data_IF_164445119215
#
_entry.id   IF_164445119215
#
_cell.length_a   1.000
_cell.length_b   1.000
_cell.length_c   1.000
_cell.angle_alpha   90.00
_cell.angle_beta   90.00
_cell.angle_gamma   90.00
#
_symmetry.space_group_name_H-M   'P 1'
#
loop_
_entity.id
_entity.type
_entity.pdbx_description
1 polymer ?
#
# COMPACT_ATOMS: atom_id res chain seq x y z
N UNK A 1 -9.26 18.71 -29.53
CA UNK A 1 -7.48 19.28 -29.49
C UNK A 1 -7.87 19.99 -27.95
N UNK A 2 -6.94 19.15 -27.31
CA UNK A 2 -6.86 19.65 -25.50
C UNK A 2 -5.23 20.35 -25.37
N UNK A 3 -5.10 21.14 -25.81
CA UNK A 3 -4.07 21.75 -25.38
C UNK A 3 -3.30 21.69 -23.76
N UNK A 4 -2.56 20.38 -23.90
CA UNK A 4 -2.03 20.38 -22.07
C UNK A 4 -1.28 21.37 -22.68
N UNK A 5 -1.55 22.38 -21.37
CA UNK A 5 -0.83 23.28 -20.73
C UNK A 5 0.33 23.23 -19.55
N UNK A 6 1.25 23.52 -20.25
CA UNK A 6 2.65 23.17 -19.78
C UNK A 6 2.87 24.73 -18.71
N UNK A 7 3.48 24.33 -17.51
CA UNK A 7 3.62 25.59 -16.71
C UNK A 7 5.13 25.13 -15.98
N UNK A 8 6.11 26.24 -15.75
CA UNK A 8 7.61 26.10 -15.36
C UNK A 8 7.59 26.21 -13.86
N UNK A 9 7.86 25.97 -13.34
CA UNK A 9 7.98 25.87 -11.69
C UNK A 9 9.51 26.04 -11.30
N UNK A 10 9.92 26.73 -10.53
CA UNK A 10 11.51 27.25 -10.16
C UNK A 10 11.48 26.62 -8.67
N UNK A 11 12.56 26.02 -8.37
CA UNK A 11 12.73 25.35 -7.62
C UNK A 11 14.04 25.95 -6.85
N UNK A 12 14.08 27.01 -5.69
CA UNK A 12 15.61 27.19 -4.79
C UNK A 12 15.91 26.22 -4.08
N UNK A 13 17.23 26.30 -4.22
CA UNK A 13 18.02 25.53 -2.92
C UNK A 13 17.59 26.16 -1.53
N UNK A 14 17.53 24.72 -0.88
CA UNK A 14 17.00 25.03 0.81
C UNK A 14 18.09 25.67 1.96
N UNK A 15 19.13 25.05 1.18
CA UNK A 15 20.20 25.39 2.04
C UNK A 15 21.39 26.01 0.82
N UNK A 16 22.03 26.79 1.45
CA UNK A 16 23.45 26.91 0.94
C UNK A 16 24.36 25.73 1.33
N UNK A 17 25.07 24.94 0.03
CA UNK A 17 25.56 23.71 0.03
C UNK A 17 26.04 23.43 -1.24
N UNK A 18 26.47 21.88 -1.60
CA UNK A 18 27.22 21.40 -2.77
C UNK A 18 26.22 20.52 -3.64
N UNK A 19 25.73 21.10 -4.34
CA UNK A 19 24.25 20.29 -5.20
C UNK A 19 25.03 19.42 -6.24
N UNK A 20 24.15 18.03 -6.09
CA UNK A 20 24.18 16.84 -6.74
C UNK A 20 22.94 16.26 -7.52
N UNK A 21 23.31 15.27 -8.25
CA UNK A 21 22.16 14.95 -8.72
C UNK A 21 21.86 13.67 -7.63
N UNK A 22 20.43 13.03 -7.65
CA UNK A 22 20.12 11.63 -6.93
C UNK A 22 21.06 10.49 -6.88
N UNK A 23 21.28 10.21 -8.01
CA UNK A 23 22.20 9.44 -8.45
C UNK A 23 23.21 9.07 -7.60
N UNK A 24 24.04 10.27 -7.16
CA UNK A 24 25.17 10.17 -6.38
C UNK A 24 24.50 10.69 -4.24
N UNK A 25 23.07 10.13 -4.32
CA UNK A 25 22.58 10.12 -2.93
C UNK A 25 22.84 8.66 -2.52
N UNK A 26 23.77 8.37 -1.50
CA UNK A 26 23.95 7.02 -0.95
C UNK A 26 22.46 6.10 -0.46
N UNK A 27 21.00 6.61 -1.38
CA UNK A 27 20.02 5.71 -1.05
C UNK A 27 19.33 5.44 -1.85
N UNK A 28 19.11 4.15 -1.94
CA UNK A 28 18.29 3.83 -2.96
C UNK A 28 17.46 3.75 -3.86
N UNK A 29 16.10 4.41 -2.56
CA UNK A 29 15.10 4.95 -3.06
C UNK A 29 14.99 6.12 -3.73
N UNK A 30 16.21 7.14 -3.08
CA UNK A 30 16.12 8.61 -3.79
C UNK A 30 17.04 8.58 -5.02
N UNK A 31 18.16 7.32 -5.42
CA UNK A 31 19.12 7.21 -6.08
C UNK A 31 18.42 6.85 -7.38
N UNK A 32 17.53 6.38 -7.55
CA UNK A 32 16.34 5.41 -8.74
C UNK A 32 15.37 6.21 -8.85
N UNK A 33 15.40 7.46 -8.38
CA UNK A 33 14.38 8.59 -8.15
C UNK A 33 12.87 7.76 -7.95
N UNK A 34 12.33 6.66 -7.28
CA UNK A 34 11.47 6.11 -6.80
C UNK A 34 10.50 6.57 -6.33
N UNK A 35 11.35 8.16 -5.57
CA UNK A 35 10.27 8.88 -4.64
C UNK A 35 9.74 10.17 -5.61
N UNK A 36 10.51 10.31 -6.01
CA UNK A 36 10.09 11.32 -7.25
C UNK A 36 11.52 11.74 -8.12
N UNK A 37 11.36 12.90 -9.06
CA UNK A 37 12.45 13.63 -9.69
C UNK A 37 13.05 15.00 -9.18
N UNK A 38 14.00 15.05 -8.97
CA UNK A 38 14.69 16.44 -8.29
C UNK A 38 16.06 16.15 -8.23
N UNK A 39 16.85 17.17 -7.33
CA UNK A 39 18.09 17.46 -6.92
C UNK A 39 18.35 17.45 -5.50
N UNK A 40 19.59 16.68 -5.11
CA UNK A 40 19.99 17.13 -3.72
C UNK A 40 20.95 17.63 -3.51
N UNK A 41 21.24 18.25 -2.47
CA UNK A 41 22.17 19.44 -1.75
C UNK A 41 23.01 18.83 -0.03
N UNK A 42 24.03 18.98 -0.44
CA UNK A 42 24.99 18.58 0.99
C UNK A 42 24.63 19.83 1.94
N UNK A 43 24.39 19.93 2.75
CA UNK A 43 23.52 21.22 3.58
C UNK A 43 25.48 21.83 3.87
N UNK A 44 26.03 23.29 3.86
CA UNK A 44 26.62 24.34 5.07
C UNK A 44 25.94 24.84 6.00
N UNK A 45 24.76 24.66 6.55
CA UNK A 45 24.06 25.43 7.19
C UNK A 45 23.10 24.91 7.49
N UNK A 46 23.00 25.75 8.83
CA UNK A 46 22.03 25.18 9.97
C UNK A 46 20.49 25.18 9.86
N UNK A 47 20.13 26.13 8.79
CA UNK A 47 18.54 26.76 8.51
C UNK A 47 17.86 25.80 7.17
N UNK A 48 16.93 25.18 7.53
CA UNK A 48 16.36 24.45 6.17
C UNK A 48 14.89 25.97 5.50
N UNK A 49 15.62 26.73 4.64
CA UNK A 49 14.62 27.27 3.24
C UNK A 49 13.58 26.64 2.45
N UNK A 50 12.33 27.12 2.37
CA UNK A 50 11.34 26.92 1.09
C UNK A 50 11.55 27.19 0.04
N UNK A 51 11.60 26.40 -1.16
CA UNK A 51 11.87 26.23 -1.98
C UNK A 51 11.16 26.82 -3.26
N UNK A 52 9.88 27.77 -2.75
CA UNK A 52 9.12 28.14 -3.73
C UNK A 52 8.07 28.16 -2.70
N UNK A 53 7.03 29.31 -3.10
CA UNK A 53 5.93 29.71 -2.78
C UNK A 53 4.75 28.17 -2.18
N UNK A 54 4.61 27.90 -1.05
CA UNK A 54 3.80 26.70 -1.09
C UNK A 54 2.76 26.87 0.39
N UNK A 55 1.93 25.71 -0.10
CA UNK A 55 1.36 25.59 1.23
C UNK A 55 1.51 24.09 2.16
N UNK A 56 2.31 24.45 3.59
CA UNK A 56 3.00 23.40 4.45
C UNK A 56 1.90 22.43 4.31
N UNK A 57 1.95 21.14 3.65
CA UNK A 57 1.16 19.86 4.11
C UNK A 57 1.04 19.14 4.70
N UNK A 58 2.37 18.58 4.65
CA UNK A 58 2.90 17.79 6.22
C UNK A 58 4.06 18.06 6.26
N UNK A 59 4.44 17.77 8.04
CA UNK A 59 5.41 17.58 8.38
C UNK A 59 5.82 16.46 9.37
N UNK A 60 6.65 15.97 8.68
CA UNK A 60 7.12 14.33 9.20
C UNK A 60 7.13 14.02 10.65
N UNK A 61 6.75 13.46 11.84
CA UNK A 61 6.93 13.71 13.17
C UNK A 61 8.06 13.85 13.61
N UNK A 62 9.40 13.00 13.50
CA UNK A 62 10.72 13.03 13.28
C UNK A 62 11.28 14.72 13.04
N UNK A 63 10.19 15.36 12.11
CA UNK A 63 10.72 16.44 11.53
C UNK A 63 11.89 16.65 10.12
N UNK A 64 12.55 15.27 10.25
CA UNK A 64 13.49 15.11 8.97
C UNK A 64 12.74 15.65 7.62
N UNK A 65 11.65 15.40 7.65
CA UNK A 65 10.79 15.70 6.23
C UNK A 65 10.01 16.44 5.79
N UNK A 66 9.39 17.47 4.95
CA UNK A 66 8.43 18.42 4.67
C UNK A 66 8.03 18.03 3.66
N UNK A 67 6.33 18.15 3.02
CA UNK A 67 6.24 18.38 2.67
C UNK A 67 4.98 19.64 1.61
N UNK A 68 5.25 20.54 0.92
CA UNK A 68 4.92 21.62 0.83
C UNK A 68 3.93 21.20 -0.82
N UNK A 69 2.98 21.99 -1.31
CA UNK A 69 1.76 21.74 -2.12
C UNK A 69 2.31 23.44 -2.66
N UNK A 70 2.17 23.64 -3.61
CA UNK A 70 2.41 24.76 -4.63
C UNK A 70 0.99 24.94 -4.43
N UNK A 71 0.46 26.16 -5.31
CA UNK A 71 -0.82 26.94 -5.77
C UNK A 71 -1.16 26.15 -6.92
N UNK A 72 -0.22 25.41 -7.85
CA UNK A 72 -1.11 24.71 -9.03
C UNK A 72 -0.95 23.16 -9.03
N UNK A 73 -0.73 22.92 -7.44
CA UNK A 73 -0.90 21.46 -6.76
C UNK A 73 0.02 20.40 -7.13
N UNK A 74 1.64 20.94 -7.32
CA UNK A 74 2.39 20.13 -7.38
C UNK A 74 3.10 20.27 -5.77
N UNK A 75 2.94 18.68 -5.45
CA UNK A 75 3.94 18.14 -4.07
C UNK A 75 5.36 18.64 -4.12
N UNK A 76 6.25 18.94 -3.24
CA UNK A 76 7.45 19.55 -3.44
C UNK A 76 7.93 18.42 -2.10
N UNK A 77 8.63 17.39 -2.22
CA UNK A 77 9.22 16.69 -0.81
C UNK A 77 10.41 17.26 -0.02
N UNK A 78 10.64 17.68 0.72
CA UNK A 78 12.39 18.40 1.07
C UNK A 78 12.77 17.34 2.55
N UNK A 79 13.35 16.37 2.12
CA UNK A 79 13.72 15.40 2.74
C UNK A 79 15.14 15.19 3.55
N UNK A 80 15.37 16.02 4.38
CA UNK A 80 16.90 15.65 5.24
C UNK A 80 17.70 14.98 5.50
N UNK A 81 18.55 14.71 4.82
CA UNK A 81 19.98 13.47 5.47
C UNK A 81 19.30 12.24 4.98
N UNK A 82 20.07 11.16 4.99
CA UNK A 82 19.64 10.01 4.96
C UNK A 82 19.64 9.31 5.87
N UNK A 83 18.30 8.51 6.81
CA UNK A 83 18.45 7.48 7.64
C UNK A 83 17.86 8.48 9.03
N UNK A 84 17.87 9.92 8.31
CA UNK A 84 17.16 10.59 9.77
C UNK A 84 16.01 10.44 10.01
N UNK A 85 15.68 9.39 9.94
CA UNK A 85 13.79 8.87 10.48
C UNK A 85 14.14 8.20 11.82
N UNK A 86 16.01 7.71 11.83
CA UNK A 86 16.27 7.10 13.38
C UNK A 86 16.30 7.76 14.35
N UNK A 87 16.41 9.65 13.97
CA UNK A 87 16.81 10.29 15.22
C UNK A 87 15.33 10.45 15.75
N UNK A 88 14.46 10.07 15.33
CA UNK A 88 12.93 10.12 15.96
C UNK A 88 12.75 11.97 16.52
N UNK A 89 13.27 12.66 15.56
CA UNK A 89 13.08 14.34 15.80
C UNK A 89 14.62 14.64 16.74
N UNK A 90 15.26 14.04 17.15
CA UNK A 90 16.65 14.74 17.96
C UNK A 90 17.16 15.46 16.78
N UNK A 91 17.38 16.64 16.76
CA UNK A 91 18.28 17.68 15.98
C UNK A 91 17.65 18.81 14.93
N UNK A 92 16.51 18.15 15.41
CA UNK A 92 15.27 19.15 14.46
C UNK A 92 13.84 20.09 15.27
N UNK A 93 14.44 21.42 14.66
CA UNK A 93 13.14 22.06 14.88
C UNK A 93 12.84 22.60 14.31
N UNK A 94 11.17 22.36 14.13
CA UNK A 94 10.31 23.08 13.44
C UNK A 94 9.72 24.08 13.51
N UNK A 95 9.78 25.18 12.23
CA UNK A 95 9.39 26.63 12.64
C UNK A 95 8.23 27.19 11.62
N UNK A 96 7.68 26.33 11.23
CA UNK A 96 6.34 26.43 10.60
C UNK A 96 5.57 25.27 11.10
N UNK A 97 4.00 25.19 10.87
CA UNK A 97 2.80 23.87 11.01
C UNK A 97 2.72 23.51 9.87
N UNK A 98 1.73 22.54 9.85
CA UNK A 98 0.69 21.99 8.76
C UNK A 98 -0.20 22.57 9.17
N UNK A 99 -0.49 23.51 7.63
CA UNK A 99 -1.34 24.08 7.09
C UNK A 99 -0.88 25.77 6.55
N UNK A 100 0.10 26.10 7.30
CA UNK A 100 0.87 27.25 6.71
C UNK A 100 0.87 27.80 5.33
N UNK A 101 0.75 28.90 5.51
CA UNK A 101 1.40 29.50 3.97
C UNK A 101 3.26 30.20 4.02
N UNK A 102 3.70 29.36 3.13
CA UNK A 102 5.08 29.84 3.06
C UNK A 102 5.54 30.42 2.15
N UNK A 103 6.47 31.70 1.62
CA UNK A 103 6.95 31.94 1.10
C UNK A 103 8.39 31.32 0.73
N UNK A 104 8.67 31.41 -0.63
CA UNK A 104 10.42 31.10 -0.97
C UNK A 104 11.01 31.97 -0.07
N UNK A 105 12.05 31.31 0.60
CA UNK A 105 13.29 31.73 1.16
C UNK A 105 12.49 31.80 2.75
N UNK A 106 11.34 31.81 3.43
CA UNK A 106 10.82 31.54 4.63
C UNK A 106 11.76 30.25 5.24
N UNK A 107 12.23 30.07 6.50
CA UNK A 107 12.42 29.61 7.16
C UNK A 107 11.57 28.18 7.90
N UNK A 108 11.90 27.20 8.10
CA UNK A 108 11.03 25.91 7.83
C UNK A 108 11.41 24.88 8.63
N UNK A 109 12.99 24.53 9.16
CA UNK A 109 13.35 23.50 9.52
C UNK A 109 14.78 24.01 10.41
N UNK A 110 14.93 24.64 11.75
CA UNK A 110 16.67 24.28 12.01
C UNK A 110 17.11 22.74 12.32
N UNK A 111 18.25 22.66 12.09
CA UNK A 111 18.74 21.66 12.13
C UNK A 111 20.59 21.65 13.21
N UNK A 112 20.34 20.68 13.99
CA UNK A 112 21.88 20.53 14.09
C UNK A 112 22.65 20.08 13.72
N UNK A 113 23.26 20.57 13.10
CA UNK A 113 24.37 19.78 11.76
C UNK A 113 24.98 19.02 12.22
N UNK A 114 25.74 19.46 13.92
CA UNK A 114 26.93 18.41 14.22
C UNK A 114 26.12 17.04 14.79
N UNK A 115 24.83 17.65 15.64
CA UNK A 115 24.67 15.68 16.25
C UNK A 115 23.79 15.50 14.99
N UNK A 116 23.28 15.56 13.99
CA UNK A 116 22.74 15.29 13.30
C UNK A 116 23.83 14.35 12.31
N UNK A 117 25.03 15.12 11.77
CA UNK A 117 26.01 14.53 11.05
C UNK A 117 26.84 13.34 11.93
N UNK A 118 27.02 13.18 12.90
CA UNK A 118 27.73 11.97 13.64
C UNK A 118 26.79 10.67 13.68
N UNK A 119 25.17 11.18 13.41
CA UNK A 119 24.42 9.88 13.23
C UNK A 119 23.55 9.26 12.26
N UNK A 120 23.77 9.44 11.33
CA UNK A 120 23.28 9.63 9.98
C UNK A 120 24.15 9.07 8.72
N UNK A 121 24.24 8.38 7.58
CA UNK A 121 24.72 8.16 6.78
C UNK A 121 25.42 9.27 5.56
N UNK A 122 24.29 10.27 5.70
CA UNK A 122 24.39 11.39 5.02
C UNK A 122 23.84 12.57 5.33
N UNK A 123 24.07 14.14 5.20
CA UNK A 123 23.78 15.25 5.08
C UNK A 123 22.47 15.76 3.98
N UNK A 124 23.06 14.93 3.22
CA UNK A 124 22.85 15.24 1.78
C UNK A 124 20.88 15.31 1.91
N UNK A 125 20.47 16.66 1.07
CA UNK A 125 19.32 16.58 1.67
C UNK A 125 18.58 16.86 0.22
N UNK A 126 17.10 16.13 -0.15
CA UNK A 126 17.02 15.80 -0.93
C UNK A 126 15.77 17.01 -1.21
N UNK A 127 15.59 17.44 -2.76
CA UNK A 127 14.64 18.27 -2.92
C UNK A 127 13.91 17.46 -4.03
N UNK A 128 12.62 17.55 -4.38
CA UNK A 128 12.14 16.66 -5.51
C UNK A 128 10.31 16.92 -5.40
N UNK A 129 10.02 16.95 -6.53
CA UNK A 129 8.61 16.90 -6.94
C UNK A 129 8.37 15.12 -7.09
N UNK A 130 7.05 15.02 -6.20
CA UNK A 130 6.53 13.75 -5.89
C UNK A 130 5.90 12.91 -7.21
N UNK A 131 5.49 13.98 -7.90
CA UNK A 131 4.41 13.47 -8.74
C UNK A 131 5.00 13.69 -10.35
N UNK A 132 6.09 12.42 -10.57
CA UNK A 132 6.86 12.52 -11.48
C UNK A 132 6.04 12.32 -12.77
N UNK A 133 4.79 11.95 -13.08
CA UNK A 133 3.76 11.91 -14.39
C UNK A 133 3.45 13.54 -14.87
N UNK A 134 3.56 14.32 -13.84
CA UNK A 134 3.44 15.98 -13.84
C UNK A 134 4.62 16.59 -14.84
N UNK A 135 6.60 16.14 -14.75
CA UNK A 135 7.27 16.42 -14.92
C UNK A 135 7.72 16.54 -16.37
N UNK A 136 7.35 17.25 -17.43
CA UNK A 136 7.29 17.03 -18.63
C UNK A 136 9.18 17.19 -18.61
N UNK A 137 9.42 18.28 -18.07
CA UNK A 137 11.16 18.10 -18.69
C UNK A 137 11.96 18.91 -17.76
N UNK A 138 12.34 18.08 -16.47
CA UNK A 138 13.46 18.65 -15.69
C UNK A 138 15.19 19.08 -16.03
N UNK A 139 15.34 20.82 -15.51
CA UNK A 139 16.29 21.11 -15.81
C UNK A 139 17.19 21.76 -14.39
N UNK A 140 18.43 20.85 -14.44
CA UNK A 140 19.13 21.84 -13.06
C UNK A 140 20.03 22.92 -13.56
N UNK A 141 20.39 23.15 -12.53
CA UNK A 141 21.51 24.49 -12.73
C UNK A 141 22.82 23.93 -12.81
N UNK A 142 23.59 25.15 -13.87
CA UNK A 142 24.71 24.48 -13.60
C UNK A 142 26.16 24.95 -12.62
N UNK A 143 25.27 25.57 -11.69
CA UNK A 143 26.33 25.36 -10.28
C UNK A 143 26.28 24.55 -9.40
N UNK A 144 27.58 23.75 -9.15
CA UNK A 144 27.86 22.69 -7.88
C UNK A 144 27.72 23.25 -6.45
N UNK A 145 28.10 24.77 -6.31
CA UNK A 145 27.98 25.16 -5.38
C UNK A 145 26.61 26.71 -5.04
N UNK A 146 26.21 26.08 -4.13
CA UNK A 146 25.03 27.33 -4.19
C UNK A 146 24.48 27.91 -3.00
N UNK A 147 24.13 29.05 -2.87
CA UNK A 147 23.48 29.28 -1.72
C UNK A 147 22.30 29.23 -1.24
N UNK A 148 21.70 29.30 -0.05
CA UNK A 148 20.26 29.11 0.39
C UNK A 148 19.61 30.32 -0.97
N UNK A 149 18.54 29.85 -1.37
CA UNK A 149 17.68 30.77 -2.65
C UNK A 149 18.10 30.82 -4.05
N UNK A 150 19.40 30.29 -4.06
CA UNK A 150 19.65 30.58 -5.63
C UNK A 150 19.17 29.48 -6.42
N UNK A 151 18.66 29.08 -7.31
CA UNK A 151 17.94 28.57 -8.26
C UNK A 151 18.84 26.63 -8.53
N UNK A 152 17.67 25.99 -7.41
CA UNK A 152 18.43 24.67 -8.01
C UNK A 152 17.65 23.56 -9.26
N UNK A 153 16.70 23.84 -9.19
CA UNK A 153 16.57 23.40 -11.03
C UNK A 153 15.13 24.18 -11.30
N UNK A 154 14.41 23.87 -12.64
CA UNK A 154 13.48 24.18 -13.44
C UNK A 154 12.71 23.18 -13.75
N UNK A 155 11.35 23.03 -13.27
CA UNK A 155 10.71 21.85 -13.94
C UNK A 155 9.39 22.44 -14.65
N UNK A 156 9.23 21.91 -16.17
CA UNK A 156 8.11 22.31 -16.94
C UNK A 156 6.98 21.04 -16.29
N UNK A 157 5.92 21.36 -15.91
CA UNK A 157 4.90 20.46 -15.13
C UNK A 157 3.88 20.82 -16.04
N UNK A 158 2.66 19.72 -16.36
CA UNK A 158 1.52 19.53 -16.90
C UNK A 158 0.55 20.05 -15.58
N UNK A 159 -0.29 21.11 -16.68
CA UNK A 159 -1.34 21.94 -15.74
C UNK A 159 -2.65 20.72 -15.43
N UNK A 160 -2.35 19.42 -15.41
CA UNK A 160 -3.57 18.78 -15.33
C UNK A 160 -3.75 17.99 -14.07
N UNK A 161 -4.47 18.03 -13.36
CA UNK A 161 -4.86 17.02 -12.25
C UNK A 161 -6.41 17.35 -11.85
N UNK A 162 -7.15 16.13 -12.00
CA UNK A 162 -8.54 16.35 -11.37
C UNK A 162 -8.05 16.15 -9.54
N UNK A 163 -7.81 17.10 -8.91
CA UNK A 163 -7.12 16.85 -7.59
C UNK A 163 -8.79 16.96 -6.95
N UNK A 164 -9.86 16.50 -6.33
CA UNK A 164 -10.81 16.90 -5.24
C UNK A 164 -9.96 17.62 -4.18
N UNK A 165 -9.87 18.61 -3.95
CA UNK A 165 -9.49 19.71 -2.88
C UNK A 165 -10.38 19.76 -1.78
N UNK A 166 -10.32 19.46 -0.27
CA UNK A 166 -11.36 19.95 0.10
C UNK A 166 -11.53 21.27 0.22
N UNK A 167 -12.44 22.19 -0.06
CA UNK A 167 -12.96 23.45 0.04
C UNK A 167 -14.39 23.63 1.05
N UNK A 168 -14.22 24.91 1.31
CA UNK A 168 -15.73 25.66 2.06
C UNK A 168 -17.19 25.29 1.42
N UNK A 169 -17.05 25.09 0.10
CA UNK A 169 -18.39 24.55 -0.73
C UNK A 169 -18.70 23.28 -0.65
N UNK A 170 -18.26 22.34 0.59
CA UNK A 170 -18.98 20.96 -0.14
C UNK A 170 -20.22 21.20 1.36
N UNK A 171 -21.08 20.43 1.05
CA UNK A 171 -22.24 20.10 2.20
C UNK A 171 -21.54 18.94 3.46
N UNK A 172 -22.17 19.55 4.09
CA UNK A 172 -21.40 18.28 5.65
C UNK A 172 -22.47 17.78 6.18
N UNK A 173 -22.40 16.67 6.90
CA UNK A 173 -23.34 15.81 7.56
C UNK A 173 -23.56 16.30 9.20
N UNK A 174 -24.24 16.06 10.31
CA UNK A 174 -24.03 15.86 11.58
C UNK A 174 -22.89 14.97 11.66
N UNK A 175 -22.10 15.17 13.20
CA UNK A 175 -21.01 14.60 13.36
C UNK A 175 -22.20 12.45 13.52
N UNK A 176 -21.59 11.50 13.10
CA UNK A 176 -22.22 10.32 13.12
C UNK A 176 -21.30 9.35 14.17
N UNK A 177 -21.86 8.69 14.68
CA UNK A 177 -21.12 7.82 15.67
C UNK A 177 -20.78 6.19 14.65
N UNK A 178 -19.83 6.15 14.87
CA UNK A 178 -19.63 4.72 14.00
C UNK A 178 -20.15 3.69 15.32
N UNK A 179 -20.72 2.79 14.97
CA UNK A 179 -21.54 1.57 16.19
C UNK A 179 -20.34 0.21 15.44
N UNK A 180 -20.25 -0.03 14.16
CA UNK A 180 -19.50 -0.89 14.08
C UNK A 180 -17.99 -1.05 15.23
N UNK A 181 -18.40 -2.66 16.21
CA UNK A 181 -17.38 -2.82 16.96
C UNK A 181 -15.64 -3.25 16.59
N UNK A 182 -15.72 -3.18 15.18
CA UNK A 182 -14.24 -3.15 14.57
C UNK A 182 -13.94 -1.93 13.91
N UNK A 183 -14.94 -0.83 14.07
CA UNK A 183 -14.18 0.42 13.12
C UNK A 183 -14.66 0.32 11.82
N UNK A 184 -14.14 1.17 10.76
CA UNK A 184 -14.68 1.49 9.57
C UNK A 184 -13.16 0.64 9.10
N UNK A 185 -13.41 -0.66 8.80
CA UNK A 185 -12.29 -1.65 8.21
C UNK A 185 -12.90 -1.71 7.01
N UNK A 186 -12.21 -3.01 5.82
CA UNK A 186 -12.43 -3.24 4.61
C UNK A 186 -13.88 -3.59 4.54
N UNK A 187 -15.13 -4.31 4.93
CA UNK A 187 -16.22 -4.56 4.86
C UNK A 187 -17.28 -3.43 5.32
N UNK A 188 -17.26 -2.76 6.09
CA UNK A 188 -17.87 -1.20 6.01
C UNK A 188 -17.30 -0.33 5.15
N UNK A 189 -15.86 -0.27 4.90
CA UNK A 189 -15.68 0.81 4.10
C UNK A 189 -15.80 0.20 2.72
N UNK A 190 -15.54 -1.01 1.97
CA UNK A 190 -16.89 -1.92 0.87
C UNK A 190 -18.10 -1.14 1.11
N UNK A 191 -19.16 -1.49 2.07
CA UNK A 191 -20.08 -1.41 2.26
C UNK A 191 -20.47 0.43 1.74
N UNK A 192 -19.73 1.61 2.81
CA UNK A 192 -19.48 2.92 2.02
C UNK A 192 -19.74 3.31 0.44
N UNK A 193 -18.65 2.51 -0.04
CA UNK A 193 -18.87 2.58 -1.56
C UNK A 193 -19.59 2.01 -2.33
N UNK A 194 -20.15 0.77 -1.83
CA UNK A 194 -21.09 0.74 -2.34
C UNK A 194 -22.43 1.59 -2.31
N UNK A 195 -22.32 1.76 -1.23
CA UNK A 195 -23.92 3.17 -0.78
C UNK A 195 -23.88 4.75 -1.94
N UNK A 196 -21.70 5.01 -2.60
CA UNK A 196 -22.60 6.06 -3.42
C UNK A 196 -22.16 5.72 -4.59
N UNK A 197 -22.14 4.04 -4.95
CA UNK A 197 -21.97 3.46 -6.08
C UNK A 197 -22.83 4.26 -7.40
N UNK A 198 -22.40 4.47 -8.14
CA UNK A 198 -23.78 5.03 -9.35
C UNK A 198 -24.10 6.54 -9.01
N UNK A 199 -23.70 7.40 -7.77
CA UNK A 199 -23.55 9.05 -7.72
C UNK A 199 -22.51 9.54 -8.42
N UNK A 200 -23.02 10.91 -9.19
CA UNK A 200 -22.17 11.97 -9.95
C UNK A 200 -21.98 12.96 -8.91
N UNK A 201 -21.00 12.80 -7.32
CA UNK A 201 -20.14 13.22 -6.49
C UNK A 201 -18.87 12.89 -6.11
N UNK A 202 -18.35 14.25 -5.86
CA UNK A 202 -17.19 13.73 -4.86
C UNK A 202 -17.52 13.63 -3.48
N UNK A 203 -16.95 12.81 -2.44
CA UNK A 203 -17.39 12.39 -1.52
C UNK A 203 -16.03 12.01 -0.22
N UNK A 204 -16.04 12.77 0.89
CA UNK A 204 -15.31 12.61 1.58
C UNK A 204 -15.95 12.42 3.07
N UNK A 205 -15.10 11.62 4.16
CA UNK A 205 -14.95 11.23 5.23
C UNK A 205 -14.14 12.01 6.36
N UNK A 206 -14.48 12.79 7.22
CA UNK A 206 -13.71 13.12 8.34
C UNK A 206 -13.88 12.55 9.40
N UNK A 207 -12.45 12.54 10.06
CA UNK A 207 -12.30 11.90 11.24
C UNK A 207 -11.49 13.07 12.23
N UNK A 208 -11.50 13.69 13.33
CA UNK A 208 -10.62 14.68 13.85
C UNK A 208 -9.89 15.59 13.05
N UNK A 209 -10.28 16.39 12.15
CA UNK A 209 -9.39 17.08 11.01
C UNK A 209 -9.17 16.15 9.40
N UNK A 210 -8.86 15.24 9.54
CA UNK A 210 -8.22 14.68 8.68
C UNK A 210 -9.27 13.85 7.61
N UNK A 211 -9.51 14.32 6.22
CA UNK A 211 -10.02 13.86 5.20
C UNK A 211 -9.75 12.55 4.38
N UNK A 212 -10.13 11.88 4.38
CA UNK A 212 -10.24 11.04 3.17
C UNK A 212 -11.11 10.39 2.15
N UNK A 213 -11.24 10.16 0.89
CA UNK A 213 -11.84 10.26 -0.04
C UNK A 213 -12.65 8.91 0.18
N UNK A 214 -14.14 8.78 0.60
CA UNK A 214 -15.19 8.09 0.44
C UNK A 214 -15.47 6.80 -0.45
N UNK A 215 -14.60 7.35 -1.75
CA UNK A 215 -14.89 5.74 -2.82
C UNK A 215 -13.83 5.31 -2.83
N UNK A 216 -12.30 5.60 -2.12
CA UNK A 216 -10.89 4.93 -1.93
C UNK A 216 -11.51 4.08 -0.33
N UNK A 217 -11.65 2.49 -0.45
CA UNK A 217 -11.54 1.40 0.64
C UNK A 217 -10.24 1.85 1.43
N UNK A 218 -9.19 1.85 0.85
CA UNK A 218 -7.70 2.11 1.61
C UNK A 218 -7.31 3.51 2.24
N UNK A 219 -8.20 4.38 1.02
CA UNK A 219 -8.20 6.12 2.12
C UNK A 219 -9.08 5.82 3.07
N UNK A 220 -10.29 5.38 3.16
CA UNK A 220 -11.38 5.00 4.43
C UNK A 220 -10.42 4.47 5.79
N UNK A 221 -9.97 3.30 4.86
CA UNK A 221 -9.04 2.60 6.09
C UNK A 221 -7.80 2.89 7.15
N UNK A 222 -7.01 4.50 5.78
CA UNK A 222 -6.09 5.38 6.01
C UNK A 222 -6.48 6.07 7.46
N UNK A 223 -7.99 6.30 7.78
CA UNK A 223 -8.56 7.15 8.05
C UNK A 223 -8.23 7.09 9.85
N UNK A 224 -8.28 5.36 10.15
CA UNK A 224 -8.12 4.56 11.43
C UNK A 224 -9.30 5.05 12.50
N UNK A 225 -10.60 4.55 11.65
CA UNK A 225 -11.97 5.10 12.02
C UNK A 225 -12.47 3.87 12.71
N UNK A 226 -12.07 4.09 14.55
CA UNK A 226 -12.90 3.00 15.36
C UNK A 226 -13.95 2.90 15.92
N UNK A 227 -14.36 1.81 16.19
CA UNK A 227 -15.66 1.82 17.10
C UNK A 227 -15.92 2.90 18.42
N UNK A 228 -16.99 3.55 18.32
CA UNK A 228 -17.62 5.03 19.03
C UNK A 228 -17.10 6.41 18.74
N UNK A 229 -16.10 6.41 17.29
CA UNK A 229 -15.69 6.91 16.88
C UNK A 229 -16.56 8.16 16.00
N UNK A 230 -16.34 9.44 15.84
CA UNK A 230 -17.18 10.25 14.86
C UNK A 230 -16.87 10.66 14.09
N UNK A 231 -17.58 10.81 12.47
CA UNK A 231 -17.47 11.16 11.66
C UNK A 231 -18.18 11.61 10.80
N UNK A 232 -17.82 12.70 10.01
CA UNK A 232 -18.40 13.92 9.53
C UNK A 232 -18.47 13.43 7.85
N UNK A 233 -19.57 13.68 7.28
CA UNK A 233 -19.53 13.36 5.66
C UNK A 233 -19.44 14.75 4.70
N UNK A 234 -18.69 14.67 3.97
CA UNK A 234 -18.56 15.53 3.62
C UNK A 234 -18.89 15.45 1.42
N UNK A 235 -20.26 16.25 0.60
CA UNK A 235 -20.61 16.04 -0.25
C UNK A 235 -20.19 16.87 -1.26
N UNK A 236 -19.84 16.74 -2.50
CA UNK A 236 -20.06 18.26 -4.14
C UNK A 236 -20.59 17.52 -5.07
N UNK A 237 -21.38 17.96 -5.69
CA UNK A 237 -22.07 17.19 -7.03
C UNK A 237 -23.31 17.23 -7.30
N UNK A 238 -23.82 17.26 -8.13
CA UNK A 238 -25.46 16.79 -8.90
C UNK A 238 -25.94 15.83 -7.46
N UNK A 239 -25.80 15.12 -6.96
CA UNK A 239 -25.91 14.11 -6.26
C UNK A 239 -25.63 14.32 -4.80
N UNK A 240 -25.20 15.37 -4.20
CA UNK A 240 -24.82 15.71 -3.15
C UNK A 240 -25.59 14.94 -1.79
N UNK A 241 -26.62 15.92 -2.10
CA UNK A 241 -27.83 15.35 -0.77
C UNK A 241 -28.27 14.08 -0.60
N UNK A 242 -28.47 13.54 -1.93
CA UNK A 242 -28.57 11.47 -1.91
C UNK A 242 -27.50 10.95 -1.06
N UNK A 243 -26.25 11.50 -1.24
CA UNK A 243 -25.03 10.94 -1.05
C UNK A 243 -25.17 11.13 0.65
N UNK A 244 -25.30 12.08 1.07
CA UNK A 244 -25.28 12.38 2.68
C UNK A 244 -26.29 11.49 2.67
N UNK A 245 -27.49 11.63 2.66
CA UNK A 245 -28.94 10.84 3.30
C UNK A 245 -27.93 9.15 2.87
N UNK A 246 -27.90 9.18 2.27
CA UNK A 246 -28.06 7.22 1.57
C UNK A 246 -26.34 6.63 2.88
N UNK A 247 -24.94 7.62 2.97
CA UNK A 247 -24.13 6.92 4.01
C UNK A 247 -24.88 7.63 4.88
N UNK A 248 -25.27 8.90 5.54
CA UNK A 248 -25.51 8.83 7.05
C UNK A 248 -26.55 7.45 7.43
N UNK A 249 -27.54 6.83 6.59
CA UNK A 249 -28.66 5.37 7.03
C UNK A 249 -27.78 4.23 7.00
N UNK A 250 -26.44 4.26 6.52
CA UNK A 250 -25.91 3.15 5.76
C UNK A 250 -24.55 3.02 6.81
N UNK A 251 -24.09 4.24 7.55
CA UNK A 251 -23.23 4.19 8.54
C UNK A 251 -23.89 4.13 10.25
N UNK A 252 -24.94 4.42 10.15
CA UNK A 252 -26.49 5.02 11.12
C UNK A 252 -26.73 2.96 11.15
N UNK A 253 -26.87 2.21 10.95
CA UNK A 253 -27.50 1.17 10.54
C UNK A 253 -26.01 -0.33 10.61
N UNK A 254 -25.00 0.26 10.64
CA UNK A 254 -23.75 -0.47 10.93
C UNK A 254 -23.29 -0.98 9.80
N UNK A 255 -23.83 -0.52 8.49
CA UNK A 255 -22.90 -1.00 7.49
C UNK A 255 -23.13 -2.46 7.20
N UNK A 256 -24.04 -3.51 7.39
CA UNK A 256 -24.13 -5.18 7.51
C UNK A 256 -23.35 -5.60 7.97
N UNK A 257 -22.24 -5.24 9.22
CA UNK A 257 -21.89 -5.58 10.00
C UNK A 257 -22.23 -6.63 10.79
N UNK A 258 -22.45 -7.81 11.36
CA UNK A 258 -22.91 -8.89 12.39
C UNK A 258 -22.44 -8.18 13.80
N UNK A 259 -23.34 -7.88 14.67
CA UNK A 259 -22.95 -7.43 15.92
C UNK A 259 -22.70 -6.09 16.26
N UNK A 260 -22.85 -5.22 15.03
CA UNK A 260 -24.28 -3.38 14.81
C UNK A 260 -25.20 -3.65 15.72
N UNK A 261 -25.23 -4.05 16.59
CA UNK A 261 -26.80 -3.86 17.52
C UNK A 261 -26.63 -3.03 18.72
N UNK A 262 -26.97 -1.89 19.38
CA UNK A 262 -26.58 -1.12 20.40
C UNK A 262 -26.91 -1.60 21.75
N UNK A 263 -26.69 -3.25 22.09
CA UNK A 263 -27.01 -3.45 23.17
C UNK A 263 -26.01 -4.72 22.93
N UNK A 264 -24.64 -5.03 23.42
CA UNK A 264 -23.77 -6.11 24.69
C UNK A 264 -22.47 -5.20 24.92
N UNK A 265 -22.04 -4.59 25.99
CA UNK A 265 -21.17 -5.06 26.81
C UNK A 265 -20.88 -5.96 27.42
N UNK A 266 -19.76 -6.69 27.13
CA UNK A 266 -18.87 -7.75 28.44
C UNK A 266 -17.55 -7.57 28.24
N UNK A 267 -16.80 -7.46 29.71
CA UNK A 267 -15.43 -7.70 29.45
C UNK A 267 -14.39 -8.97 28.75
N UNK A 268 -13.56 -8.57 28.22
CA UNK A 268 -12.72 -9.30 27.98
C UNK A 268 -11.67 -9.51 29.42
N UNK A 269 -11.15 -10.85 30.28
CA UNK A 269 -10.31 -11.10 31.20
C UNK A 269 -8.97 -11.35 30.59
N UNK A 270 -7.90 -10.48 31.06
CA UNK A 270 -6.38 -10.57 31.46
C UNK A 270 -6.35 -11.98 31.60
N UNK A 271 -5.82 -12.92 30.54
CA UNK A 271 -4.56 -13.71 31.54
C UNK A 271 -4.37 -14.75 29.43
N UNK A 272 -4.09 -13.93 28.96
CA UNK A 272 -2.77 -14.24 28.19
C UNK A 272 -1.55 -13.82 27.87
N UNK A 273 -0.60 -14.96 28.36
CA UNK A 273 0.93 -14.65 28.82
C UNK A 273 1.51 -15.23 27.39
N UNK A 274 2.28 -14.04 26.62
CA UNK A 274 2.49 -14.03 25.05
C UNK A 274 4.25 -14.90 25.14
N UNK A 275 4.52 -15.13 26.06
CA UNK A 275 6.12 -15.60 26.53
C UNK A 275 6.31 -16.92 26.99
N UNK A 276 5.44 -17.74 26.98
CA UNK A 276 5.44 -19.26 27.47
C UNK A 276 5.45 -20.30 26.44
N UNK A 277 5.89 -20.21 25.17
CA UNK A 277 6.60 -20.83 24.04
C UNK A 277 7.61 -20.97 24.24
N UNK A 278 8.51 -22.07 24.96
CA UNK A 278 9.90 -22.03 24.26
C UNK A 278 10.31 -22.25 22.32
N UNK A 279 10.70 -20.80 22.51
CA UNK A 279 11.62 -20.78 21.03
C UNK A 279 11.53 -22.30 20.38
N UNK A 280 11.02 -22.97 19.61
CA UNK A 280 11.86 -24.07 18.95
C UNK A 280 12.94 -23.50 17.59
N UNK A 281 13.28 -22.65 17.66
CA UNK A 281 14.53 -22.25 16.63
C UNK A 281 16.05 -23.11 16.83
N UNK A 282 16.07 -24.86 17.62
CA UNK A 282 17.02 -24.90 17.84
C UNK A 282 16.80 -26.49 18.00
N UNK A 283 15.88 -26.95 17.42
CA UNK A 283 15.62 -28.47 17.50
C UNK A 283 15.89 -29.27 16.20
N UNK A 284 17.38 -29.09 15.73
CA UNK A 284 17.81 -29.92 14.84
C UNK A 284 18.48 -31.23 14.68
N UNK A 285 17.75 -32.25 14.67
CA UNK A 285 17.62 -33.70 14.69
C UNK A 285 19.55 -33.96 14.34
N UNK A 286 20.52 -34.71 14.95
CA UNK A 286 21.56 -35.01 13.76
C UNK A 286 21.58 -36.26 12.84
N UNK A 287 20.25 -36.35 12.51
CA UNK A 287 19.82 -37.67 11.26
C UNK A 287 19.42 -36.71 10.07
N UNK A 288 20.38 -36.34 9.14
CA UNK A 288 19.71 -35.98 8.11
C UNK A 288 18.78 -36.47 7.13
N UNK A 289 17.84 -37.39 7.55
CA UNK A 289 16.79 -38.13 7.11
C UNK A 289 15.60 -37.81 8.39
N UNK A 290 15.35 -37.18 9.56
CA UNK A 290 15.02 -36.95 10.30
C UNK A 290 14.57 -35.78 10.49
N UNK A 291 13.46 -34.92 9.85
CA UNK A 291 12.95 -33.55 10.14
C UNK A 291 12.20 -33.09 11.69
N UNK A 292 12.30 -31.91 11.97
CA UNK A 292 11.31 -31.72 13.01
C UNK A 292 10.70 -30.55 12.82
N UNK A 293 9.36 -30.43 13.09
CA UNK A 293 8.86 -29.40 12.91
C UNK A 293 7.38 -29.03 13.85
N UNK A 294 6.39 -27.70 13.81
CA UNK A 294 5.47 -27.96 14.59
C UNK A 294 4.03 -28.66 13.93
N UNK A 295 3.47 -29.06 14.90
CA UNK A 295 2.49 -30.54 14.51
C UNK A 295 1.07 -29.37 14.45
N UNK A 296 0.87 -29.27 13.23
CA UNK A 296 -0.33 -28.69 12.83
C UNK A 296 -1.64 -29.59 13.02
N UNK A 297 -1.90 -30.62 13.09
CA UNK A 297 -2.53 -31.87 13.24
C UNK A 297 -2.18 -33.12 13.98
N UNK A 298 -2.37 -33.91 14.65
CA UNK A 298 -2.43 -35.39 15.17
C UNK A 298 -2.70 -35.98 14.27
N UNK A 299 -1.64 -37.06 13.93
CA UNK A 299 -1.85 -38.19 13.46
C UNK A 299 -0.93 -38.95 12.46
N UNK A 300 -0.26 -40.16 12.59
CA UNK A 300 1.11 -40.64 11.51
C UNK A 300 0.45 -41.35 10.41
N UNK A 301 1.51 -40.78 9.24
CA UNK A 301 1.06 -41.30 7.89
C UNK A 301 2.11 -41.75 7.07
N UNK A 302 2.20 -43.06 6.47
CA UNK A 302 3.31 -43.36 5.92
C UNK A 302 3.02 -43.34 4.02
N UNK A 303 3.55 -42.42 3.11
CA UNK A 303 3.20 -42.19 1.60
C UNK A 303 4.63 -41.99 0.67
N UNK A 304 4.09 -41.95 -0.46
CA UNK A 304 4.58 -41.05 -1.39
C UNK A 304 5.50 -39.78 -1.07
N UNK A 305 6.54 -39.26 -1.07
CA UNK A 305 6.75 -38.13 -0.47
C UNK A 305 6.88 -37.02 -2.37
N UNK A 306 5.63 -36.02 -2.36
CA UNK A 306 5.52 -35.82 -3.33
C UNK A 306 6.42 -34.33 -3.31
N UNK A 307 7.30 -33.54 -4.13
CA UNK A 307 8.00 -32.06 -3.56
C UNK A 307 7.08 -31.34 -4.49
N UNK A 308 6.88 -30.21 -4.07
CA UNK A 308 6.00 -28.94 -5.00
C UNK A 308 7.14 -27.71 -5.15
N UNK A 309 8.01 -27.47 -6.24
CA UNK A 309 8.57 -26.55 -6.30
C UNK A 309 7.65 -25.63 -6.87
N UNK A 310 6.87 -24.10 -6.24
CA UNK A 310 6.39 -22.92 -6.72
C UNK A 310 7.35 -22.35 -7.02
N UNK A 311 8.09 -22.43 -7.85
CA UNK A 311 8.44 -21.74 -8.83
C UNK A 311 8.20 -20.50 -9.48
N UNK A 312 8.48 -19.24 -9.40
CA UNK A 312 7.57 -18.04 -10.13
C UNK A 312 8.38 -18.03 -11.70
N UNK A 313 7.36 -17.65 -12.36
CA UNK A 313 8.08 -18.04 -13.93
C UNK A 313 9.16 -16.77 -14.05
N UNK A 314 10.28 -16.95 -15.04
CA UNK A 314 11.17 -15.66 -15.58
C UNK A 314 10.26 -15.51 -16.36
N UNK A 315 10.01 -14.18 -16.36
CA UNK A 315 9.79 -13.66 -17.49
C UNK A 315 10.81 -12.26 -17.90
N UNK A 316 10.41 -11.92 -19.41
CA UNK A 316 11.52 -11.03 -19.85
C UNK A 316 10.95 -9.23 -19.28
N UNK A 317 12.30 -9.10 -18.92
CA UNK A 317 12.00 -7.24 -18.47
C UNK A 317 11.46 -6.35 -18.98
N UNK A 318 11.54 -6.37 -20.38
CA UNK A 318 11.02 -5.69 -21.49
C UNK A 318 10.32 -5.76 -22.48
N UNK A 319 9.67 -5.31 -22.93
CA UNK A 319 8.47 -5.70 -23.96
C UNK A 319 8.61 -4.28 -25.22
N UNK A 320 8.44 -4.84 -26.50
CA UNK A 320 8.45 -3.82 -27.08
C UNK A 320 6.83 -2.88 -27.50
N UNK A 321 6.00 -3.39 -27.31
CA UNK A 321 4.30 -3.15 -27.30
C UNK A 321 4.01 -3.16 -26.21
N UNK A 322 3.72 -1.93 -25.61
CA UNK A 322 3.10 -1.46 -24.48
C UNK A 322 1.55 -1.91 -24.31
N UNK A 323 0.86 -1.29 -25.71
CA UNK A 323 -0.47 -1.65 -25.73
C UNK A 323 -0.99 -3.26 -25.65
N UNK A 324 -0.01 -4.06 -26.57
CA UNK A 324 0.03 -5.44 -26.68
C UNK A 324 0.07 -6.23 -25.31
N UNK A 325 1.05 -5.55 -24.36
CA UNK A 325 1.35 -6.54 -22.81
C UNK A 325 -0.23 -5.59 -22.23
N UNK A 326 -0.61 -4.34 -22.05
CA UNK A 326 -1.43 -3.80 -21.85
C UNK A 326 -2.73 -4.98 -21.94
N UNK A 327 -3.06 -5.44 -23.10
CA UNK A 327 -3.77 -5.96 -23.36
C UNK A 327 -4.21 -7.38 -22.92
N UNK A 328 -2.40 -8.18 -22.66
CA UNK A 328 -2.31 -9.76 -22.26
C UNK A 328 -2.63 -9.52 -20.45
N UNK A 329 -2.64 -8.39 -19.90
CA UNK A 329 -2.88 -8.03 -18.60
C UNK A 329 -4.20 -8.08 -18.45
N UNK A 330 -4.76 -7.15 -19.24
CA UNK A 330 -6.18 -7.58 -18.94
C UNK A 330 -6.93 -8.91 -19.35
N UNK A 331 -6.63 -9.29 -20.27
CA UNK A 331 -7.33 -10.70 -20.40
C UNK A 331 -7.03 -11.87 -19.35
N UNK A 332 -5.46 -11.78 -18.66
CA UNK A 332 -4.77 -12.82 -17.78
C UNK A 332 -5.68 -12.16 -16.25
N UNK A 333 -6.03 -10.75 -16.06
CA UNK A 333 -6.99 -10.67 -14.52
C UNK A 333 -8.18 -10.81 -15.32
N UNK A 334 -8.64 -11.02 -16.17
CA UNK A 334 -10.14 -11.32 -16.47
C UNK A 334 -10.35 -12.62 -16.74
N UNK A 335 -9.13 -13.58 -16.97
CA UNK A 335 -9.03 -15.10 -16.92
C UNK A 335 -9.17 -15.83 -15.12
N UNK A 336 -7.98 -15.27 -14.80
CA UNK A 336 -8.07 -15.27 -13.28
C UNK A 336 -9.55 -14.55 -12.15
N UNK A 337 -9.80 -13.75 -12.79
CA UNK A 337 -10.95 -12.85 -12.09
C UNK A 337 -12.40 -14.50 -12.18
N UNK A 338 -12.77 -14.99 -13.34
CA UNK A 338 -13.88 -15.93 -14.18
C UNK A 338 -13.40 -16.86 -13.14
N UNK A 339 -12.14 -17.25 -13.17
CA UNK A 339 -11.88 -18.93 -12.53
C UNK A 339 -12.11 -18.56 -11.07
N UNK A 340 -12.14 -17.34 -10.34
CA UNK A 340 -12.27 -17.04 -8.81
C UNK A 340 -13.91 -17.29 -8.70
N UNK A 341 -14.32 -16.83 -9.50
CA UNK A 341 -16.04 -16.76 -9.73
C UNK A 341 -16.64 -18.00 -9.53
N UNK A 342 -15.97 -19.16 -10.56
CA UNK A 342 -16.68 -20.28 -10.29
C UNK A 342 -15.94 -21.21 -9.54
N UNK A 343 -14.59 -21.04 -8.71
CA UNK A 343 -14.48 -21.51 -7.08
C UNK A 343 -15.26 -21.48 -6.40
N UNK A 344 -15.53 -19.80 -6.27
CA UNK A 344 -16.68 -19.37 -5.23
C UNK A 344 -18.09 -20.25 -5.17
N UNK A 345 -18.33 -20.21 -6.82
CA UNK A 345 -19.82 -21.08 -6.34
C UNK A 345 -19.68 -22.36 -6.49
N UNK A 346 -18.55 -23.01 -6.76
CA UNK A 346 -17.89 -24.47 -6.41
C UNK A 346 -18.32 -24.86 -4.83
N UNK A 347 -17.70 -24.27 -4.01
CA UNK A 347 -17.62 -23.83 -2.70
C UNK A 347 -18.40 -23.43 -2.15
N UNK A 348 -19.84 -22.76 -2.79
CA UNK A 348 -20.83 -22.36 -1.82
C UNK A 348 -21.74 -23.70 -2.22
N UNK A 349 -21.81 -24.31 -3.18
CA UNK A 349 -22.31 -25.55 -3.70
C UNK A 349 -22.05 -27.06 -3.28
N UNK A 350 -20.75 -26.91 -2.34
CA UNK A 350 -20.46 -27.65 -1.50
C UNK A 350 -20.57 -27.28 -0.42
N UNK A 351 -21.33 -26.17 0.04
CA UNK A 351 -21.58 -25.85 1.77
C UNK A 351 -20.50 -25.63 2.50
N UNK A 352 -19.27 -24.97 1.22
CA UNK A 352 -18.19 -24.39 2.35
C UNK A 352 -18.63 -23.24 2.45
N UNK A 353 -19.00 -22.47 2.65
CA UNK A 353 -19.53 -20.92 3.20
C UNK A 353 -18.57 -19.90 3.62
N UNK A 354 -18.15 -20.60 4.42
CA UNK A 354 -16.95 -19.35 5.37
C UNK A 354 -15.86 -19.40 4.47
N UNK A 355 -15.54 -20.66 3.69
CA UNK A 355 -14.24 -20.86 2.79
C UNK A 355 -14.54 -20.07 1.30
N UNK A 356 -15.35 -20.16 1.16
CA UNK A 356 -16.48 -19.10 0.18
C UNK A 356 -16.06 -17.38 0.47
N UNK A 357 -15.96 -17.03 1.41
CA UNK A 357 -15.49 -15.50 1.63
C UNK A 357 -14.15 -14.95 1.92
N UNK A 358 -13.13 -16.28 1.68
CA UNK A 358 -11.92 -15.72 1.48
C UNK A 358 -12.14 -15.43 0.29
N UNK A 359 -12.08 -15.99 -0.77
CA UNK A 359 -12.23 -15.90 -2.21
C UNK A 359 -13.40 -14.80 -2.50
N UNK A 360 -14.07 -14.25 -2.13
CA UNK A 360 -14.76 -13.08 -2.05
C UNK A 360 -13.55 -11.92 -2.01
N UNK A 361 -12.62 -12.37 -0.91
CA UNK A 361 -12.06 -11.05 -0.46
C UNK A 361 -10.60 -11.05 -1.26
N UNK A 362 -10.60 -12.21 -2.22
CA UNK A 362 -9.47 -12.57 -3.50
C UNK A 362 -9.77 -11.66 -4.43
N UNK A 363 -11.36 -11.83 -5.04
CA UNK A 363 -11.79 -11.02 -5.68
C UNK A 363 -11.85 -9.41 -5.86
N UNK A 364 -12.14 -9.06 -4.23
CA UNK A 364 -11.72 -7.79 -4.15
C UNK A 364 -10.18 -6.99 -4.44
N UNK A 365 -9.51 -7.72 -3.63
CA UNK A 365 -7.88 -7.22 -3.80
C UNK A 365 -7.55 -8.14 -5.21
N UNK A 366 -8.31 -8.67 -6.33
CA UNK A 366 -7.56 -8.40 -7.71
C UNK A 366 -8.35 -7.45 -8.79
N UNK A 367 -9.38 -6.83 -8.04
CA UNK A 367 -10.02 -5.69 -8.57
C UNK A 367 -9.47 -4.37 -8.45
N UNK A 368 -8.41 -4.48 -7.20
CA UNK A 368 -7.89 -3.13 -6.82
C UNK A 368 -7.78 -2.17 -7.90
N UNK A 369 -8.29 -0.77 -8.05
CA UNK A 369 -7.73 0.32 -9.29
C UNK A 369 -6.02 0.40 -8.78
N UNK A 370 -5.74 0.34 -7.84
CA UNK A 370 -4.48 1.05 -7.21
C UNK A 370 -3.26 -0.06 -7.63
N UNK A 371 -3.71 -1.33 -7.99
CA UNK A 371 -2.90 -2.31 -7.91
C UNK A 371 -2.68 -2.38 -9.64
N UNK A 372 -4.11 -2.39 -10.13
CA UNK A 372 -4.09 -2.03 -11.98
C UNK A 372 -3.43 -0.95 -12.53
N UNK A 373 -3.23 -0.04 -11.81
CA UNK A 373 -2.75 1.69 -12.36
C UNK A 373 -0.96 1.83 -12.37
N UNK A 374 -0.84 0.55 -11.32
CA UNK A 374 0.48 1.19 -11.00
C UNK A 374 1.31 0.08 -12.03
N UNK A 375 1.23 -0.87 -12.75
CA UNK A 375 0.90 -1.54 -13.46
C UNK A 375 1.24 -1.27 -14.60
N UNK A 376 0.12 -0.56 -15.28
CA UNK A 376 -0.05 0.46 -16.57
C UNK A 376 1.23 1.57 -16.73
N UNK A 377 1.61 2.28 -15.16
CA UNK A 377 2.85 2.80 -15.63
C UNK A 377 3.81 2.07 -15.52
N UNK A 378 4.40 0.80 -15.18
CA UNK A 378 5.20 -0.04 -15.45
C UNK A 378 5.14 -0.60 -17.09
N UNK A 379 4.02 -0.95 -17.33
CA UNK A 379 4.02 -0.82 -19.10
C UNK A 379 4.79 0.03 -19.93
N UNK A 380 3.60 1.58 -19.58
CA UNK A 380 3.85 2.24 -19.96
C UNK A 380 5.80 2.87 -20.41
N UNK A 381 6.36 2.23 -19.54
CA UNK A 381 7.74 2.81 -19.35
C UNK A 381 8.70 1.31 -20.61
N UNK A 382 7.49 0.77 -20.94
CA UNK A 382 8.39 -0.41 -21.96
C UNK A 382 8.40 -1.68 -21.35
N UNK A 383 8.46 -2.10 -19.76
CA UNK A 383 8.54 -3.11 -18.88
C UNK A 383 6.97 -4.29 -19.68
N UNK A 384 7.54 -5.70 -19.70
CA UNK A 384 6.73 -6.71 -19.84
C UNK A 384 5.41 -6.82 -18.64
N UNK A 385 4.10 -7.10 -19.52
CA UNK A 385 2.94 -7.37 -17.85
C UNK A 385 3.22 -8.22 -17.10
N UNK A 386 4.14 -9.41 -17.34
CA UNK A 386 4.47 -10.37 -16.20
C UNK A 386 5.44 -9.68 -15.22
N UNK A 387 6.25 -8.79 -15.77
CA UNK A 387 7.35 -7.96 -14.93
C UNK A 387 7.05 -6.81 -13.75
N UNK A 388 5.94 -5.84 -15.02
CA UNK A 388 4.98 -5.17 -14.19
C UNK A 388 4.07 -5.53 -12.69
N UNK A 389 3.47 -7.01 -13.23
CA UNK A 389 2.59 -7.02 -12.70
C UNK A 389 3.15 -7.79 -10.66
N UNK A 390 4.40 -8.74 -11.48
CA UNK A 390 4.87 -9.26 -10.43
C UNK A 390 5.99 -7.91 -9.31
N UNK A 391 5.97 -7.22 -9.67
CA UNK A 391 6.83 -6.11 -9.74
C UNK A 391 5.75 -5.26 -8.18
N UNK A 392 4.75 -4.92 -8.88
CA UNK A 392 3.41 -4.42 -8.17
C UNK A 392 2.82 -4.99 -7.22
N UNK A 393 2.97 -6.26 -7.50
CA UNK A 393 2.18 -7.11 -6.36
C UNK A 393 3.00 -6.97 -4.93
N UNK A 394 4.60 -7.34 -5.51
CA UNK A 394 5.61 -7.86 -4.60
C UNK A 394 5.59 -6.28 -3.25
N UNK A 395 5.69 -4.89 -4.28
CA UNK A 395 5.30 -3.91 -3.67
C UNK A 395 3.99 -3.46 -2.57
N UNK A 396 2.79 -3.73 -3.23
CA UNK A 396 1.38 -4.25 -2.27
C UNK A 396 1.39 -4.98 -1.21
N UNK A 397 1.98 -5.85 -1.33
CA UNK A 397 2.31 -6.88 -0.28
C UNK A 397 3.06 -6.98 0.80
N UNK A 398 4.02 -6.07 0.33
CA UNK A 398 5.26 -5.52 1.05
C UNK A 398 4.59 -4.06 2.16
N UNK A 399 3.68 -3.62 1.36
CA UNK A 399 2.69 -2.40 2.20
C UNK A 399 1.94 -2.75 3.21
N UNK A 400 1.05 -4.45 2.96
CA UNK A 400 -0.02 -4.89 3.62
C UNK A 400 0.86 -5.15 4.55
N UNK A 401 1.75 -6.29 4.61
CA UNK A 401 2.76 -6.91 5.28
C UNK A 401 3.40 -5.84 6.73
N UNK A 402 3.67 -4.38 6.36
CA UNK A 402 4.24 -3.46 7.31
C UNK A 402 2.84 -2.87 8.16
N UNK A 403 1.30 -3.53 7.95
CA UNK A 403 0.95 -2.81 8.85
C UNK A 403 1.12 -3.23 10.14
N UNK A 404 0.56 -2.55 11.61
CA UNK A 404 0.15 -3.05 12.51
C UNK A 404 -0.93 -3.93 13.03
N UNK A 405 -1.75 -3.60 12.13
CA UNK A 405 -2.84 -5.12 12.24
C UNK A 405 -2.63 -5.98 11.94
N UNK A 406 -2.50 -7.16 13.02
CA UNK A 406 -2.12 -8.70 12.37
C UNK A 406 -3.12 -9.34 11.22
N UNK A 407 -4.53 -8.89 11.09
CA UNK A 407 -5.24 -9.07 10.58
C UNK A 407 -5.37 -8.45 8.76
N UNK A 408 -4.68 -7.53 8.92
CA UNK A 408 -4.17 -6.67 7.37
C UNK A 408 -3.27 -6.77 7.07
N UNK A 409 -1.68 -7.32 7.82
CA UNK A 409 -0.65 -8.65 7.70
C UNK A 409 -0.94 -9.71 6.96
N UNK A 410 -1.69 -10.22 7.40
CA UNK A 410 -2.37 -11.48 6.84
C UNK A 410 -3.15 -11.62 5.54
N UNK A 411 -3.20 -9.95 4.97
CA UNK A 411 -3.99 -10.29 3.31
C UNK A 411 -2.86 -9.93 2.50
N UNK A 412 -1.32 -9.59 2.88
CA UNK A 412 -0.53 -9.58 2.27
C UNK A 412 0.16 -11.37 1.51
N UNK A 413 -0.24 -12.30 2.48
CA UNK A 413 -0.55 -13.95 1.61
C UNK A 413 -1.28 -13.94 0.60
N UNK A 414 -2.67 -13.67 0.94
CA UNK A 414 -3.67 -13.20 0.29
C UNK A 414 -3.85 -12.30 -1.15
N UNK A 415 -3.54 -11.63 -1.53
CA UNK A 415 -2.49 -10.52 -2.59
C UNK A 415 -1.59 -11.25 -3.14
N UNK A 416 -0.88 -11.68 -2.22
CA UNK A 416 0.15 -12.45 -3.37
C UNK A 416 -0.24 -14.22 -3.98
N UNK A 417 -1.44 -15.09 -3.21
CA UNK A 417 -1.67 -15.89 -3.84
C UNK A 417 -3.14 -15.85 -5.60
N UNK A 418 -3.49 -14.64 -4.72
CA UNK A 418 -4.52 -13.85 -6.34
C UNK A 418 -3.08 -13.44 -7.37
N UNK A 419 -2.25 -12.98 -6.71
CA UNK A 419 -1.46 -12.19 -7.95
C UNK A 419 -0.47 -13.37 -8.53
N UNK A 420 0.02 -14.41 -7.88
CA UNK A 420 0.54 -15.81 -8.03
C UNK A 420 -0.61 -16.49 -9.57
N UNK A 421 -1.56 -16.32 -9.40
CA UNK A 421 -2.52 -16.96 -10.12
C UNK A 421 -2.56 -16.07 -11.56
N UNK A 422 -2.43 -15.22 -11.63
CA UNK A 422 -2.17 -14.12 -12.72
C UNK A 422 -0.80 -13.95 -13.27
N UNK A 423 -0.18 -14.00 -12.51
CA UNK A 423 1.38 -14.36 -13.28
C UNK A 423 1.46 -15.68 -13.87
N UNK A 424 0.88 -16.63 -13.82
CA UNK A 424 1.21 -17.83 -14.12
C UNK A 424 0.33 -17.72 -15.58
N UNK A 425 -0.98 -17.28 -15.38
CA UNK A 425 -1.65 -17.13 -16.65
C UNK A 425 -0.67 -16.12 -17.74
N UNK A 426 -0.27 -15.09 -17.04
CA UNK A 426 0.90 -14.71 -18.08
C UNK A 426 2.16 -15.05 -18.72
N UNK A 427 2.41 -15.89 -18.01
CA UNK A 427 3.63 -17.80 -18.44
C UNK A 427 2.94 -18.06 -19.01
N UNK A 428 1.81 -18.32 -19.17
CA UNK A 428 0.86 -19.75 -20.09
C UNK A 428 0.93 -20.86 -19.11
N UNK A 429 1.28 -20.63 -18.11
CA UNK A 429 1.23 -22.10 -17.46
C UNK A 429 0.37 -22.34 -16.30
N UNK A 430 -0.37 -23.60 -16.09
CA UNK A 430 -1.58 -24.10 -15.77
C UNK A 430 -1.83 -23.27 -14.26
N UNK A 431 -3.04 -22.62 -14.42
CA UNK A 431 -3.32 -21.87 -12.93
C UNK A 431 -2.89 -22.90 -11.65
N UNK A 432 -2.98 -23.81 -11.55
CA UNK A 432 -3.34 -24.68 -10.55
C UNK A 432 -1.39 -25.02 -10.07
N UNK A 433 -1.38 -25.03 -9.34
CA UNK A 433 0.22 -25.10 -8.37
C UNK A 433 0.41 -26.67 -8.71
N UNK A 434 -1.13 -27.28 -7.74
CA UNK A 434 -0.94 -28.95 -7.37
C UNK A 434 -1.68 -29.25 -8.72
N UNK A 435 -0.41 -30.59 -9.19
CA UNK A 435 -0.75 -31.70 -10.50
C UNK A 435 -2.22 -31.97 -10.06
N UNK A 436 -3.45 -32.23 -11.06
CA UNK A 436 -3.68 -33.59 -10.86
C UNK A 436 -4.11 -34.59 -10.51
N UNK A 437 -2.69 -35.33 -10.81
CA UNK A 437 -2.21 -36.36 -11.25
C UNK A 437 -1.39 -36.93 -10.39
N UNK A 438 -1.47 -37.05 -9.01
CA UNK A 438 -0.56 -36.70 -8.03
C UNK A 438 -1.40 -38.60 -7.78
N UNK A 439 0.05 -39.35 -7.10
CA UNK A 439 0.08 -40.76 -7.07
C UNK A 439 -0.69 -40.98 -5.73
N UNK A 440 -1.33 -42.17 -5.60
CA UNK A 440 -2.08 -42.39 -4.56
C UNK A 440 -1.34 -42.42 -3.32
N UNK A 441 -1.40 -42.00 -2.05
CA UNK A 441 -0.83 -42.03 -0.50
C UNK A 441 0.32 -41.42 -0.89
N UNK A 442 0.07 -39.93 -1.34
CA UNK A 442 1.13 -39.04 -1.75
C UNK A 442 1.33 -37.78 0.18
N UNK A 443 2.18 -37.68 0.25
CA UNK A 443 2.29 -36.69 1.45
C UNK A 443 3.13 -35.55 0.62
N UNK A 444 2.37 -34.33 0.63
CA UNK A 444 2.56 -33.55 -0.13
C UNK A 444 3.96 -32.46 0.61
N UNK A 445 4.79 -32.08 0.34
CA UNK A 445 5.91 -30.99 0.17
C UNK A 445 5.97 -29.78 -0.10
N UNK A 446 5.94 -28.79 0.31
CA UNK A 446 5.85 -27.37 -0.23
C UNK A 446 7.19 -26.40 0.59
N UNK A 447 6.89 -25.40 0.32
CA UNK A 447 7.83 -24.24 0.92
C UNK A 447 6.83 -23.63 1.66
N UNK A 448 5.36 -23.39 1.30
CA UNK A 448 4.26 -22.87 1.63
C UNK A 448 2.89 -23.18 1.05
N UNK A 449 2.05 -23.50 1.98
CA UNK A 449 0.19 -23.79 0.57
C UNK A 449 -0.64 -22.64 0.88
N UNK A 450 -1.10 -22.39 -0.08
CA UNK A 450 -1.52 -20.79 -0.13
C UNK A 450 -3.44 -21.33 -0.18
N UNK A 451 -4.09 -20.52 0.59
CA UNK A 451 -6.04 -20.67 0.91
C UNK A 451 -6.18 -21.59 -0.42
N UNK A 452 -5.60 -20.97 -1.87
CA UNK A 452 -6.44 -21.57 -3.13
C UNK A 452 -5.81 -23.19 -3.42
N UNK A 453 -4.56 -23.73 -2.98
CA UNK A 453 -4.04 -25.02 -3.00
C UNK A 453 -4.39 -25.59 -1.69
N UNK A 454 -4.81 -25.75 -0.64
CA UNK A 454 -5.60 -26.07 0.37
C UNK A 454 -7.25 -26.50 -0.09
N UNK A 455 -7.65 -25.62 -0.86
CA UNK A 455 -9.54 -25.56 -1.22
C UNK A 455 -9.24 -26.84 -2.28
N UNK A 456 -8.66 -26.67 -3.42
CA UNK A 456 -8.46 -27.60 -4.26
C UNK A 456 -7.98 -28.82 -4.10
N UNK A 457 -7.57 -28.90 -2.80
CA UNK A 457 -6.63 -30.58 -2.71
C UNK A 457 -7.44 -31.70 -2.54
N UNK A 458 -6.94 -32.56 -3.34
CA UNK A 458 -7.57 -34.01 -3.20
C UNK A 458 -7.51 -34.90 -2.29
N UNK A 459 -8.33 -35.04 -1.29
CA UNK A 459 -8.03 -35.45 -0.03
C UNK A 459 -8.03 -36.98 0.02
N UNK A 460 -8.53 -37.34 -1.03
CA UNK A 460 -8.58 -39.21 -1.37
C UNK A 460 -7.20 -39.50 -1.89
N UNK A 461 -6.53 -38.59 -2.33
CA UNK A 461 -5.08 -39.04 -2.50
C UNK A 461 -3.53 -38.69 -1.77
N UNK A 462 -3.90 -37.54 -1.63
CA UNK A 462 -3.06 -37.06 -0.57
C UNK A 462 -3.41 -36.67 0.83
N UNK A 463 -2.74 -37.69 1.84
CA UNK A 463 -2.71 -38.07 3.17
C UNK A 463 -2.34 -37.23 4.21
N UNK A 464 -0.97 -36.64 3.52
CA UNK A 464 -0.01 -35.88 4.31
C UNK A 464 0.46 -34.19 3.83
N UNK A 465 0.55 -33.17 4.57
CA UNK A 465 1.27 -32.24 4.31
C UNK A 465 2.10 -31.74 4.85
N UNK A 466 3.14 -31.15 4.28
CA UNK A 466 4.69 -30.63 4.94
C UNK A 466 4.75 -29.72 4.68
N UNK A 467 5.09 -28.30 5.22
CA UNK A 467 5.89 -26.90 4.60
C UNK A 467 6.76 -26.38 5.47
N UNK A 468 7.78 -26.04 4.89
CA UNK A 468 8.72 -25.17 5.45
C UNK A 468 8.51 -23.78 6.45
N UNK A 469 7.08 -23.31 5.63
CA UNK A 469 7.01 -22.04 6.63
C UNK A 469 5.59 -21.97 6.05
N UNK A 470 4.80 -21.66 7.60
CA UNK A 470 3.21 -21.81 7.71
C UNK A 470 3.22 -21.21 9.20
N UNK A 471 1.97 -20.58 9.23
CA UNK A 471 2.18 -20.24 10.92
C UNK A 471 0.17 -20.08 10.79
N UNK A 472 -0.53 -20.79 11.29
CA UNK A 472 -1.98 -20.91 10.75
C UNK A 472 -2.46 -21.77 11.59
N UNK A 473 -2.75 -21.27 12.92
CA UNK A 473 -3.66 -21.78 13.90
C UNK A 473 -5.35 -21.31 13.07
N UNK A 474 -5.51 -23.03 12.78
CA UNK A 474 -6.85 -23.15 12.29
C UNK A 474 -7.61 -23.31 13.54
N UNK A 475 -8.07 -22.60 14.69
CA UNK A 475 -8.69 -23.31 15.39
C UNK A 475 -10.06 -24.08 15.04
N UNK A 476 -10.28 -24.96 15.07
CA UNK A 476 -11.32 -26.01 14.57
C UNK A 476 -12.43 -26.17 16.03
N UNK A 477 -13.32 -25.48 16.05
CA UNK A 477 -14.07 -25.92 17.05
C UNK A 477 -15.25 -27.32 16.47
N UNK A 478 -15.05 -27.90 17.73
CA UNK A 478 -16.46 -29.07 17.73
C UNK A 478 -17.53 -28.52 17.23
#
# INVERSE_FOLDING_TARGET
MNKNTTTNIQLLSPFSGISCALAKVPDAAFASKMVGDGYAVDPIESKLYAPCAAKVTQIHPSRHAITLTTAIGVEVLIHIGVDTVKLKGEGFTALVNVGDEVKAKDPLIEIDLDTVANKVKSLRTVVLITDQDRIVKLTPTSANVLNAGDLLFEAEVTSSAKTVVASDDMICSDPIRIINPTGIHARPAAAIVTAIKGLNCDVMLEKAGEKANARSVVGLMGLNIGFGDNVTIWARGDDQQQALEQLTHAISTGLGEEGANASTTTPVTDDFDPFSEASLLLQTSQDPRKVSGTEASPGQVQGVLYVINSEIPKFETFAQDPQAEQQKLDDAISVANATLVQLVKDLRDKNMGQKADIFIAHQELLADPELYEKCLIELQQGKSAPYSWNKCLCRQSDKLAAMDNKLLAGRASDLIDVGNRVSRILAGLSQDTIPTDLPPNTILVSKDLSPSDTAQLNTDVVIGICTTLGVLQVTVQY
#
